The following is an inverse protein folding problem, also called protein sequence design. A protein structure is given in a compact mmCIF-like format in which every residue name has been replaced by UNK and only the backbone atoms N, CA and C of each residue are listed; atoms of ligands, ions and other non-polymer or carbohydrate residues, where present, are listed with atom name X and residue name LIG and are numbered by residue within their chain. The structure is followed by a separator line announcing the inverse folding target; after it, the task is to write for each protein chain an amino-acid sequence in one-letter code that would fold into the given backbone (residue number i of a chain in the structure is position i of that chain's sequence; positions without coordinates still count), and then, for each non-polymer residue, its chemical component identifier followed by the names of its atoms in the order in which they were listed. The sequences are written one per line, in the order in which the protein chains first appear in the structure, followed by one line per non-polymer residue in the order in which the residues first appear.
data_IF_291532624201
#
_entry.id   IF_291532624201
#
_cell.length_a   1.000
_cell.length_b   1.000
_cell.length_c   1.000
_cell.angle_alpha   90.00
_cell.angle_beta   90.00
_cell.angle_gamma   90.00
#
_symmetry.space_group_name_H-M   'P 1'
#
loop_
_entity.id
_entity.type
_entity.pdbx_description
1 polymer ?
#
# COMPACT_ATOMS: atom_id res chain seq x y z
N UNK A 1 20.99 18.18 1.04
CA UNK A 1 19.43 17.71 1.39
C UNK A 1 18.68 17.53 0.56
N UNK A 2 17.87 16.45 1.07
CA UNK A 2 16.96 15.85 0.16
C UNK A 2 15.20 16.99 -0.01
N UNK A 3 14.38 16.24 -0.46
CA UNK A 3 13.32 17.87 -0.42
C UNK A 3 12.18 17.08 0.64
N UNK A 4 12.87 16.24 1.58
CA UNK A 4 11.83 15.86 2.58
C UNK A 4 12.83 15.81 4.01
N UNK A 5 13.97 16.33 3.91
CA UNK A 5 15.09 16.18 5.11
C UNK A 5 14.23 17.03 6.04
N UNK A 6 13.73 18.21 6.15
CA UNK A 6 13.22 19.36 7.04
C UNK A 6 12.15 18.66 7.42
N UNK A 7 10.78 18.14 6.91
CA UNK A 7 9.60 17.05 7.31
C UNK A 7 9.98 16.42 8.08
N UNK A 8 11.20 15.50 7.96
CA UNK A 8 11.47 14.13 8.28
C UNK A 8 12.46 14.44 9.81
N UNK A 9 13.07 15.29 10.06
CA UNK A 9 13.23 15.75 11.21
C UNK A 9 13.07 16.41 11.83
N UNK A 10 11.71 17.12 11.48
CA UNK A 10 10.66 17.71 12.58
C UNK A 10 9.42 16.67 13.06
N UNK A 11 9.36 16.15 11.80
CA UNK A 11 7.83 15.16 12.43
C UNK A 11 8.47 13.85 12.05
N UNK A 12 8.71 12.95 11.62
CA UNK A 12 9.32 11.80 11.87
C UNK A 12 9.63 11.24 12.30
N UNK A 13 8.48 9.76 12.55
CA UNK A 13 8.57 8.62 14.09
C UNK A 13 9.59 8.16 14.22
N UNK A 14 10.43 7.42 13.18
CA UNK A 14 11.72 6.68 13.16
C UNK A 14 12.71 6.57 12.58
N UNK A 15 14.03 6.57 12.90
CA UNK A 15 14.71 6.62 11.85
C UNK A 15 14.89 5.66 10.82
N UNK A 16 15.55 5.56 9.81
CA UNK A 16 15.26 4.68 8.62
C UNK A 16 15.20 3.29 8.88
N UNK A 17 14.07 2.31 8.63
CA UNK A 17 13.83 0.96 8.54
C UNK A 17 14.21 0.13 7.64
N UNK A 18 14.30 0.77 6.11
CA UNK A 18 14.76 -0.15 5.36
C UNK A 18 16.05 0.03 5.17
N UNK A 19 17.57 -0.65 4.96
CA UNK A 19 18.52 0.16 4.66
C UNK A 19 19.23 -0.52 3.40
N UNK A 20 17.87 -1.00 2.78
CA UNK A 20 18.68 -1.16 1.15
C UNK A 20 17.68 -0.17 0.58
N UNK A 21 18.70 0.25 -0.32
CA UNK A 21 18.51 1.74 -1.71
C UNK A 21 17.41 1.04 -2.45
N UNK A 22 16.17 2.37 -2.74
CA UNK A 22 15.28 2.16 -3.40
C UNK A 22 16.23 2.25 -4.84
N UNK A 23 15.45 1.18 -5.75
CA UNK A 23 15.36 1.35 -7.59
C UNK A 23 15.57 2.81 -7.95
N UNK A 24 16.31 3.27 -8.69
CA UNK A 24 16.39 4.80 -8.89
C UNK A 24 14.86 5.12 -9.81
N UNK A 25 13.85 3.74 -10.31
CA UNK A 25 13.24 4.25 -11.08
C UNK A 25 11.63 4.00 -10.16
N UNK A 26 12.32 4.11 -8.84
CA UNK A 26 10.35 3.82 -8.07
C UNK A 26 9.47 4.99 -8.15
N UNK A 27 8.38 4.19 -8.48
CA UNK A 27 7.42 5.23 -8.64
C UNK A 27 5.97 4.93 -7.34
N UNK A 28 5.84 3.85 -7.02
CA UNK A 28 4.81 3.41 -6.48
C UNK A 28 5.35 2.76 -4.66
N UNK A 29 4.94 3.12 -3.92
CA UNK A 29 4.85 2.21 -2.41
C UNK A 29 3.78 2.24 -2.13
N UNK A 30 3.67 0.84 -2.02
CA UNK A 30 2.02 0.62 -1.65
C UNK A 30 2.74 -0.08 -0.09
N UNK A 31 1.78 1.41 1.02
CA UNK A 31 2.08 0.56 2.53
C UNK A 31 0.71 -0.22 2.96
N UNK A 32 1.13 -0.65 4.51
CA UNK A 32 0.13 -1.98 4.63
C UNK A 32 0.52 -2.15 6.34
N UNK A 33 -0.20 -1.71 7.46
CA UNK A 33 0.27 -1.72 8.54
C UNK A 33 -0.64 -3.18 8.63
N UNK A 34 0.11 -4.05 9.70
CA UNK A 34 -0.81 -5.33 9.68
C UNK A 34 -0.88 -5.31 11.27
N UNK A 35 -2.09 -5.68 11.40
CA UNK A 35 -2.64 -6.10 13.22
C UNK A 35 -3.58 -7.41 12.97
N UNK A 36 -3.18 -8.32 13.62
CA UNK A 36 -3.92 -9.43 13.83
C UNK A 36 -4.84 -9.87 12.74
N UNK A 37 -4.22 -9.79 11.26
CA UNK A 37 -5.36 -9.78 9.78
C UNK A 37 -4.90 -11.53 9.61
N UNK A 38 -5.83 -12.19 9.25
CA UNK A 38 -5.78 -13.84 8.43
C UNK A 38 -5.60 -13.24 6.83
N UNK A 39 -5.97 -11.93 6.18
CA UNK A 39 -6.08 -11.75 4.66
C UNK A 39 -4.27 -11.58 4.19
N UNK A 40 -4.21 -11.43 4.85
CA UNK A 40 -2.07 -10.56 4.76
C UNK A 40 -1.98 -11.28 3.26
N UNK A 41 -1.67 -12.75 3.06
CA UNK A 41 -1.19 -13.50 2.06
C UNK A 41 -2.19 -13.39 0.78
N UNK A 42 -3.38 -12.94 1.21
CA UNK A 42 -4.23 -13.01 -0.04
C UNK A 42 -4.08 -11.39 -0.82
N UNK A 43 -3.92 -10.24 0.05
CA UNK A 43 -3.34 -9.18 -0.18
C UNK A 43 -1.96 -8.96 -1.04
N UNK A 44 -0.80 -9.82 -0.50
CA UNK A 44 -0.14 -10.28 -1.30
C UNK A 44 0.37 -10.24 -2.40
N UNK A 45 -0.62 -11.75 -3.08
CA UNK A 45 -0.80 -12.42 -3.81
C UNK A 45 -1.37 -11.27 -5.12
N UNK A 46 -2.63 -10.60 -4.86
CA UNK A 46 -3.22 -9.92 -5.70
C UNK A 46 -2.01 -8.35 -5.93
N UNK A 47 -1.49 -8.13 -4.93
CA UNK A 47 -0.47 -6.97 -5.73
C UNK A 47 0.72 -7.94 -5.89
N UNK A 48 1.47 -8.96 -5.90
CA UNK A 48 2.19 -9.38 -6.86
C UNK A 48 1.83 -9.85 -8.13
N UNK A 49 0.62 -10.10 -8.51
CA UNK A 49 -0.51 -10.54 -9.41
C UNK A 49 -0.35 -8.53 -10.41
N UNK A 50 -0.36 -7.63 -9.86
CA UNK A 50 -0.14 -6.81 -10.76
C UNK A 50 0.89 -7.05 -12.03
N UNK A 51 -0.62 -6.20 -13.37
CA UNK A 51 0.52 -6.02 -14.65
C UNK A 51 1.26 -5.01 -14.47
N UNK A 52 2.55 -5.18 -14.50
CA UNK A 52 3.24 -4.45 -14.90
C UNK A 52 3.90 -4.10 -16.13
N UNK A 53 2.76 -3.44 -17.08
CA UNK A 53 3.37 -3.16 -18.48
C UNK A 53 4.58 -2.89 -18.73
N UNK A 54 5.67 -3.19 -19.53
CA UNK A 54 6.85 -3.13 -19.97
C UNK A 54 7.65 -4.17 -20.19
N UNK A 55 7.47 -5.48 -20.25
CA UNK A 55 7.75 -6.44 -20.72
C UNK A 55 7.23 -7.65 -21.59
N UNK A 56 6.56 -8.18 -21.98
CA UNK A 56 6.70 -8.84 -23.10
C UNK A 56 6.32 -8.82 -24.41
N UNK A 57 6.87 -8.23 -25.50
CA UNK A 57 6.93 -8.39 -26.88
C UNK A 57 8.06 -9.41 -26.75
N UNK A 58 7.94 -10.84 -27.13
CA UNK A 58 8.33 -11.59 -27.16
C UNK A 58 8.47 -11.57 -29.06
N UNK A 59 9.72 -10.51 -29.39
CA UNK A 59 9.98 -10.54 -30.98
C UNK A 59 9.69 -9.27 -31.64
N UNK A 60 11.00 -8.42 -31.64
CA UNK A 60 11.35 -7.92 -32.97
C UNK A 60 12.53 -7.28 -32.34
N UNK A 61 14.18 -7.10 -32.91
CA UNK A 61 15.24 -6.27 -33.00
C UNK A 61 14.14 -4.30 -33.21
N UNK A 62 14.55 -3.80 -32.03
CA UNK A 62 15.23 -2.40 -31.63
C UNK A 62 15.39 -1.83 -31.11
N UNK A 63 16.53 -1.14 -31.11
CA UNK A 63 17.35 -0.20 -29.65
C UNK A 63 16.78 0.64 -28.69
N UNK A 64 17.22 1.75 -28.24
CA UNK A 64 17.46 2.23 -26.55
C UNK A 64 16.42 3.02 -26.21
N UNK A 65 15.12 2.74 -25.24
CA UNK A 65 14.15 4.08 -24.93
C UNK A 65 14.90 4.63 -24.37
N UNK A 66 14.99 5.83 -24.61
CA UNK A 66 15.11 7.47 -24.01
C UNK A 66 13.93 7.64 -23.34
N UNK A 67 14.18 7.98 -22.15
CA UNK A 67 13.08 7.99 -20.78
C UNK A 67 12.60 8.94 -21.43
N UNK A 68 10.93 8.90 -21.25
CA UNK A 68 9.65 10.06 -21.55
C UNK A 68 10.13 11.33 -20.99
N UNK A 69 9.34 12.31 -21.71
CA UNK A 69 10.13 13.97 -21.46
C UNK A 69 9.96 14.05 -19.56
N UNK A 70 8.97 13.34 -19.15
CA UNK A 70 8.46 13.53 -17.65
C UNK A 70 9.61 12.52 -16.22
N UNK A 71 10.23 11.82 -17.33
CA UNK A 71 11.47 11.02 -16.38
C UNK A 71 10.95 9.95 -15.93
N UNK A 72 9.80 9.02 -16.23
CA UNK A 72 8.72 8.00 -15.80
C UNK A 72 9.72 7.29 -16.90
N UNK A 73 10.24 5.76 -16.79
CA UNK A 73 10.36 4.61 -17.28
C UNK A 73 9.07 4.16 -17.82
N UNK A 74 9.43 3.02 -18.97
CA UNK A 74 8.04 2.70 -19.31
C UNK A 74 7.75 1.36 -18.49
N UNK A 75 8.67 0.42 -17.52
CA UNK A 75 8.21 -0.33 -16.62
C UNK A 75 7.73 0.19 -15.34
N UNK A 76 6.52 -0.07 -14.71
CA UNK A 76 6.60 0.62 -12.92
C UNK A 76 7.06 -0.41 -12.38
N UNK A 77 7.76 0.68 -11.29
CA UNK A 77 8.79 0.14 -10.26
C UNK A 77 7.61 0.16 -9.14
N UNK A 78 7.77 -0.73 -8.28
CA UNK A 78 7.07 -0.46 -6.75
C UNK A 78 7.73 -1.06 -5.51
N UNK A 79 7.25 -0.57 -4.33
CA UNK A 79 7.54 -1.30 -3.42
C UNK A 79 6.41 -1.49 -2.66
N UNK A 80 6.51 -2.82 -1.85
CA UNK A 80 5.40 -2.82 -0.42
C UNK A 80 5.99 -3.05 0.64
N UNK A 81 5.37 -2.08 1.57
CA UNK A 81 6.00 -2.27 2.55
C UNK A 81 4.87 -2.78 4.13
N UNK A 82 5.01 -3.62 4.50
CA UNK A 82 4.09 -4.00 5.47
C UNK A 82 5.34 -4.21 6.99
N UNK A 83 4.64 -3.77 7.57
CA UNK A 83 4.57 -3.11 9.43
C UNK A 83 3.52 -3.96 10.19
N UNK A 84 4.30 -5.39 10.44
CA UNK A 84 3.36 -5.88 11.64
C UNK A 84 3.85 -5.17 12.81
N UNK A 85 2.42 -4.70 13.87
CA UNK A 85 2.89 -3.31 14.87
C UNK A 85 2.29 -4.58 15.78
N UNK A 86 2.13 -4.16 16.73
CA UNK A 86 1.98 -4.07 18.40
C UNK A 86 2.09 -3.03 19.42
N UNK A 87 1.15 -3.12 20.46
CA UNK A 87 1.94 -2.16 21.79
C UNK A 87 2.79 -2.90 22.84
N UNK A 88 3.63 -2.20 23.35
CA UNK A 88 4.58 -2.72 23.97
C UNK A 88 4.19 -3.92 25.25
N UNK A 89 3.18 -3.75 25.74
CA UNK A 89 2.52 -4.20 26.46
C UNK A 89 1.37 -5.53 25.85
N UNK A 90 0.98 -5.77 25.24
CA UNK A 90 0.41 -6.63 24.28
C UNK A 90 -0.04 -7.85 24.60
N UNK A 91 -0.88 -8.77 24.90
CA UNK A 91 -0.91 -9.80 25.74
C UNK A 91 -0.54 -10.92 24.64
N UNK A 92 0.02 -11.93 25.25
CA UNK A 92 1.31 -12.80 24.77
C UNK A 92 0.63 -13.50 23.82
N UNK A 93 -0.84 -13.78 23.64
CA UNK A 93 -1.58 -13.98 21.77
C UNK A 93 -1.80 -13.27 21.24
N UNK A 94 -1.22 -12.00 21.10
CA UNK A 94 -1.05 -11.27 20.17
C UNK A 94 0.03 -10.89 19.64
N UNK A 95 0.86 -11.31 20.29
CA UNK A 95 2.65 -11.29 19.74
C UNK A 95 2.55 -12.68 19.43
N UNK A 96 2.01 -13.44 19.79
CA UNK A 96 2.34 -14.94 18.64
C UNK A 96 1.55 -14.61 18.02
N UNK A 97 0.39 -14.10 17.52
CA UNK A 97 -0.23 -14.17 16.14
C UNK A 97 0.55 -13.50 15.25
N UNK A 98 1.40 -12.09 15.94
CA UNK A 98 1.95 -11.10 15.51
C UNK A 98 3.55 -11.73 14.53
N UNK A 99 3.98 -13.13 15.10
CA UNK A 99 4.86 -13.68 14.86
C UNK A 99 4.92 -14.71 13.91
N UNK A 100 3.19 -15.29 14.05
CA UNK A 100 2.86 -16.22 12.89
C UNK A 100 2.46 -15.79 11.77
N UNK A 101 1.77 -14.46 11.80
CA UNK A 101 1.67 -13.58 10.38
C UNK A 101 3.11 -12.91 9.62
N UNK A 102 4.01 -12.26 10.82
CA UNK A 102 5.14 -11.92 10.48
C UNK A 102 5.83 -13.38 9.68
N UNK A 103 6.03 -14.33 10.25
CA UNK A 103 6.61 -15.45 10.21
C UNK A 103 6.13 -16.13 8.04
N UNK A 104 4.82 -15.90 8.10
CA UNK A 104 3.84 -16.40 7.03
C UNK A 104 4.62 -15.67 5.86
N UNK A 105 4.32 -13.99 6.01
CA UNK A 105 4.80 -13.00 5.40
C UNK A 105 6.08 -13.00 4.78
N UNK A 106 6.79 -13.36 5.84
CA UNK A 106 8.38 -13.57 5.44
C UNK A 106 8.89 -14.57 4.60
N UNK A 107 8.25 -16.03 4.47
CA UNK A 107 8.30 -17.34 3.44
C UNK A 107 7.56 -16.65 2.33
N UNK A 108 6.32 -16.12 2.24
CA UNK A 108 5.75 -15.86 1.54
C UNK A 108 6.83 -14.74 0.59
N UNK A 109 6.91 -13.62 0.59
CA UNK A 109 8.55 -13.13 0.49
C UNK A 109 9.80 -13.59 -0.44
N UNK A 110 9.99 -14.90 0.52
CA UNK A 110 11.07 -15.52 0.18
C UNK A 110 11.05 -16.34 -1.35
N UNK A 111 9.53 -17.26 -0.90
CA UNK A 111 8.89 -18.03 -2.30
C UNK A 111 8.52 -16.81 -3.87
N UNK A 112 8.32 -15.83 -3.30
CA UNK A 112 7.68 -14.80 -4.26
C UNK A 112 8.56 -13.42 -5.20
N UNK A 113 9.78 -13.79 -5.43
CA UNK A 113 10.49 -13.01 -6.11
C UNK A 113 10.07 -12.05 -7.08
N UNK A 114 9.75 -11.03 -7.72
CA UNK A 114 9.58 -9.96 -8.35
C UNK A 114 10.27 -8.58 -8.57
N UNK A 115 11.15 -9.06 -9.93
CA UNK A 115 11.68 -8.38 -10.33
C UNK A 115 11.16 -6.30 -10.29
N UNK A 116 10.00 -5.93 -10.48
CA UNK A 116 9.47 -5.19 -10.67
C UNK A 116 8.88 -4.68 -9.27
N UNK A 117 8.34 -5.66 -8.21
CA UNK A 117 7.65 -5.41 -7.41
C UNK A 117 8.89 -5.87 -5.84
N UNK A 118 9.60 -5.08 -5.09
CA UNK A 118 10.62 -5.30 -3.86
C UNK A 118 9.74 -5.17 -2.79
N UNK A 119 9.29 -6.37 -1.78
CA UNK A 119 8.45 -6.39 -0.82
C UNK A 119 9.35 -6.36 0.61
N UNK A 120 9.01 -5.33 1.61
CA UNK A 120 9.68 -4.85 3.10
C UNK A 120 8.83 -5.32 3.83
N UNK A 121 9.20 -6.29 4.83
CA UNK A 121 8.36 -6.63 5.99
C UNK A 121 9.35 -6.26 7.22
N UNK A 122 8.57 -5.56 8.24
CA UNK A 122 9.01 -4.73 9.24
C UNK A 122 8.13 -5.36 10.32
N UNK A 123 8.85 -5.82 11.11
CA UNK A 123 8.07 -5.89 13.02
C UNK A 123 8.50 -4.72 14.18
N UNK A 124 7.75 -4.00 14.19
CA UNK A 124 7.99 -2.93 15.40
C UNK A 124 6.60 -3.51 16.36
N UNK A 125 7.14 -4.02 18.04
CA UNK A 125 6.31 -3.79 19.17
C UNK A 125 7.24 -3.11 20.60
N UNK A 126 7.07 -1.85 19.95
CA UNK A 126 7.63 -0.57 20.57
C UNK A 126 6.79 0.41 20.63
N UNK A 127 5.23 0.47 20.47
CA UNK A 127 4.59 1.17 20.58
C UNK A 127 3.81 1.30 21.97
N UNK A 128 4.03 2.60 22.07
CA UNK A 128 2.97 2.67 23.38
C UNK A 128 1.75 2.22 23.43
N UNK A 129 0.41 2.11 24.30
CA UNK A 129 -0.38 1.40 24.13
C UNK A 129 -1.53 2.36 23.20
N UNK A 130 -0.88 4.10 23.98
CA UNK A 130 -2.15 4.89 22.54
C UNK A 130 -1.50 4.85 21.76
N UNK A 131 -0.45 4.76 21.21
CA UNK A 131 0.62 4.55 20.32
C UNK A 131 0.05 3.63 18.74
N UNK A 132 -0.13 1.90 19.27
CA UNK A 132 -0.72 1.26 18.56
C UNK A 132 -1.71 0.66 17.91
N UNK A 133 -2.38 1.85 17.51
CA UNK A 133 -3.50 2.27 16.47
C UNK A 133 -2.83 2.35 15.02
N UNK A 134 -3.84 1.77 14.42
CA UNK A 134 -3.36 1.63 12.97
C UNK A 134 -3.18 2.69 11.97
N UNK A 135 -3.49 3.89 12.92
CA UNK A 135 -3.02 5.59 12.06
C UNK A 135 -1.74 5.70 12.35
N UNK A 136 -0.79 5.31 13.22
CA UNK A 136 0.42 5.47 13.99
C UNK A 136 1.52 4.36 12.64
N UNK A 137 0.89 3.15 12.77
CA UNK A 137 1.38 2.24 11.54
C UNK A 137 1.49 2.88 10.50
N UNK A 138 0.39 3.26 10.28
CA UNK A 138 0.59 3.95 8.76
C UNK A 138 1.21 5.23 8.07
N UNK A 139 1.54 6.20 9.25
CA UNK A 139 1.89 7.42 9.75
C UNK A 139 3.71 7.15 9.58
N UNK A 140 4.40 5.86 10.30
CA UNK A 140 5.48 4.90 10.55
C UNK A 140 6.06 4.50 8.91
N UNK A 141 4.85 3.85 8.38
CA UNK A 141 5.15 3.31 6.88
C UNK A 141 4.81 4.79 6.10
N UNK A 142 4.43 5.83 5.90
CA UNK A 142 4.69 6.78 4.97
C UNK A 142 5.86 7.27 5.52
N UNK A 143 6.22 7.83 6.65
CA UNK A 143 7.41 8.70 6.60
C UNK A 143 8.59 7.56 6.24
N UNK A 144 8.50 6.19 5.96
CA UNK A 144 9.94 5.34 5.61
C UNK A 144 9.40 5.64 4.10
N UNK A 145 8.06 5.29 3.50
CA UNK A 145 8.02 5.72 2.00
C UNK A 145 8.43 6.67 1.36
N UNK A 146 8.31 8.39 2.16
CA UNK A 146 8.87 9.50 1.91
C UNK A 146 10.65 9.23 2.50
N UNK A 147 11.12 8.61 3.07
CA UNK A 147 12.17 8.59 3.00
C UNK A 147 13.06 7.97 1.77
N UNK A 148 12.18 6.54 1.15
CA UNK A 148 13.02 6.35 0.13
C UNK A 148 12.39 7.30 -1.07
N UNK A 149 11.74 8.03 -0.93
CA UNK A 149 11.50 8.41 -2.11
C UNK A 149 13.02 9.60 -2.28
N UNK A 150 12.85 10.31 -1.38
CA UNK A 150 13.82 11.53 -0.90
C UNK A 150 15.33 10.74 -1.46
N UNK A 151 15.96 9.15 -1.16
CA UNK A 151 16.94 8.70 -1.45
C UNK A 151 16.92 9.06 -2.86
N UNK A 152 16.45 8.95 -3.49
CA UNK A 152 15.99 8.95 -5.11
C UNK A 152 16.10 10.51 -5.92
N UNK A 153 15.57 11.33 -5.40
CA UNK A 153 15.11 13.16 -5.71
C UNK A 153 13.88 12.88 -5.80
N UNK A 154 12.76 11.92 -5.92
CA UNK A 154 11.37 11.98 -6.37
C UNK A 154 10.63 11.99 -5.60
N UNK A 155 10.38 13.46 -5.44
CA UNK A 155 9.32 14.33 -4.95
C UNK A 155 7.55 14.10 -5.27
N UNK A 156 7.21 13.35 -6.69
CA UNK A 156 6.47 13.10 -6.92
C UNK A 156 5.94 11.76 -6.91
N UNK A 157 6.97 10.45 -6.07
CA UNK A 157 6.07 9.57 -5.23
C UNK A 157 4.84 9.31 -5.19
N UNK A 158 4.11 8.61 -5.53
CA UNK A 158 2.97 7.76 -5.33
C UNK A 158 2.86 7.03 -3.95
N UNK A 159 2.48 7.37 -2.99
CA UNK A 159 2.37 6.50 -1.38
C UNK A 159 0.51 6.11 -1.77
N UNK A 160 0.62 4.90 -1.66
CA UNK A 160 -1.03 4.20 -1.38
C UNK A 160 -0.95 3.55 -0.43
N UNK A 161 -2.02 3.94 0.53
CA UNK A 161 -2.44 3.28 2.12
C UNK A 161 -3.37 2.35 1.53
N UNK A 162 -2.86 0.75 1.95
CA UNK A 162 -3.82 -0.30 1.91
C UNK A 162 -3.94 -1.09 3.24
N UNK A 163 -5.27 -1.70 2.99
CA UNK A 163 -5.60 -2.42 4.20
C UNK A 163 -5.06 -3.77 4.41
N UNK A 164 -4.75 -4.27 4.96
CA UNK A 164 -4.05 -6.00 4.73
C UNK A 164 -5.04 -7.15 4.94
N UNK A 165 -6.57 -6.62 4.67
CA UNK A 165 -7.24 -8.17 4.05
C UNK A 165 -7.72 -7.22 2.67
N UNK A 166 -7.14 -6.33 2.03
CA UNK A 166 -7.99 -6.02 0.65
C UNK A 166 -7.20 -6.72 -0.33
N UNK A 167 -8.17 -6.89 -1.21
CA UNK A 167 -7.52 -7.19 -2.74
C UNK A 167 -7.24 -6.30 -3.97
N UNK A 168 -6.81 -6.37 -4.59
CA UNK A 168 -6.31 -5.29 -5.52
C UNK A 168 -6.87 -5.74 -7.36
N UNK A 169 -7.24 -5.34 -7.77
CA UNK A 169 -7.29 -5.44 -9.81
C UNK A 169 -5.85 -5.93 -10.10
N UNK A 170 -5.56 -6.56 -11.21
CA UNK A 170 -4.21 -6.61 -11.65
C UNK A 170 -4.02 -5.21 -12.65
N UNK A 171 -4.68 -4.20 -12.67
CA UNK A 171 -3.94 -3.19 -13.04
C UNK A 171 -4.25 -1.72 -12.12
N UNK A 172 -4.03 -2.33 -10.75
CA UNK A 172 -4.24 -0.95 -9.70
C UNK A 172 -2.65 -0.27 -9.83
N UNK A 173 -1.65 -1.10 -10.06
CA UNK A 173 -0.28 0.04 -9.86
C UNK A 173 -0.28 1.07 -11.25
N UNK A 174 -0.98 0.03 -12.74
CA UNK A 174 -0.83 1.18 -13.51
C UNK A 174 -1.73 2.44 -13.27
N UNK A 175 -3.19 1.50 -13.40
CA UNK A 175 -4.15 3.32 -12.76
C UNK A 175 -3.79 4.17 -12.02
N UNK A 176 -2.96 3.98 -10.76
CA UNK A 176 -2.60 4.75 -9.86
C UNK A 176 -1.74 5.52 -10.86
N UNK A 177 -0.33 5.13 -11.42
CA UNK A 177 0.64 6.10 -11.98
C UNK A 177 -0.14 6.64 -13.25
N UNK A 178 -1.19 5.81 -14.04
CA UNK A 178 -1.85 7.20 -15.13
C UNK A 178 -3.00 8.17 -14.26
N UNK A 179 -3.60 8.08 -13.39
CA UNK A 179 -4.18 8.75 -12.54
C UNK A 179 -3.47 9.94 -11.78
N UNK A 180 -2.58 9.68 -10.81
CA UNK A 180 -1.27 10.83 -11.05
C UNK A 180 -0.51 11.88 -11.82
N UNK A 181 -0.54 10.98 -13.13
CA UNK A 181 0.15 11.60 -14.12
C UNK A 181 -0.91 12.46 -14.97
N UNK A 182 -1.98 12.23 -15.53
CA UNK A 182 -2.87 12.65 -16.35
C UNK A 182 -3.79 13.94 -15.33
N UNK A 183 -3.88 14.32 -14.74
CA UNK A 183 -4.39 14.77 -13.01
C UNK A 183 -3.16 15.70 -12.17
N UNK A 184 -3.19 16.59 -12.37
CA UNK A 184 -1.81 17.50 -11.11
C UNK A 184 -2.96 17.64 -9.68
N UNK A 185 -3.18 16.13 -9.04
CA UNK A 185 -3.41 16.01 -7.91
C UNK A 185 -2.41 15.70 -6.56
N UNK A 186 -2.71 16.54 -5.49
CA UNK A 186 -1.73 15.42 -4.45
C UNK A 186 -2.66 14.59 -3.54
N UNK A 187 -3.71 14.46 -3.71
CA UNK A 187 -3.99 12.80 -3.99
C UNK A 187 -5.46 12.45 -4.00
N UNK A 188 -6.10 11.31 -3.77
CA UNK A 188 -7.25 10.53 -4.34
C UNK A 188 -7.76 9.73 -3.06
N UNK A 189 -8.99 9.37 -3.24
CA UNK A 189 -9.59 7.99 -2.72
C UNK A 189 -9.51 7.07 -3.48
N UNK A 190 -9.51 6.00 -3.45
CA UNK A 190 -9.24 4.96 -4.18
C UNK A 190 -10.88 3.89 -3.95
N UNK A 191 -11.84 3.37 -5.14
CA UNK A 191 -13.08 2.72 -4.80
C UNK A 191 -12.30 1.57 -4.60
N UNK A 192 -13.30 0.88 -3.39
CA UNK A 192 -13.66 -0.03 -3.30
C UNK A 192 -14.88 -0.32 -2.97
N UNK A 193 -15.00 -1.93 -2.61
CA UNK A 193 -16.56 -2.36 -2.47
C UNK A 193 -16.32 -4.03 -1.55
N UNK A 194 -17.20 -4.32 -0.77
CA UNK A 194 -16.91 -6.08 -0.03
C UNK A 194 -17.83 -6.66 -0.82
N UNK A 195 -17.23 -8.10 -0.99
CA UNK A 195 -18.05 -9.01 -1.94
C UNK A 195 -19.04 -9.26 -0.89
N UNK A 196 -20.16 -9.40 -2.06
CA UNK A 196 -21.66 -9.67 -1.63
C UNK A 196 -22.21 -10.37 -1.53
N UNK A 197 -21.47 -11.59 -1.94
CA UNK A 197 -21.54 -13.52 -1.84
C UNK A 197 -20.79 -13.68 -2.03
N UNK A 198 -20.11 -14.93 -1.48
CA UNK A 198 -19.33 -16.09 -1.75
C UNK A 198 -19.50 -17.15 -0.67
N UNK A 199 -18.53 -18.33 -0.17
CA UNK A 199 -18.20 -19.47 0.52
C UNK A 199 -18.18 -19.11 1.75
N UNK A 200 -16.65 -18.17 1.91
CA UNK A 200 -16.04 -17.84 3.29
C UNK A 200 -17.25 -17.69 4.50
N UNK A 201 -18.16 -17.21 3.87
CA UNK A 201 -18.66 -16.51 5.36
C UNK A 201 -20.07 -17.06 5.26
N UNK A 202 -20.74 -17.35 6.36
CA UNK A 202 -22.69 -17.31 6.23
C UNK A 202 -23.33 -16.32 5.32
N UNK A 203 -24.51 -16.94 5.05
CA UNK A 203 -25.27 -16.11 4.16
C UNK A 203 -25.61 -14.51 5.19
N UNK A 204 -26.06 -15.26 6.30
CA UNK A 204 -26.00 -13.60 7.58
C UNK A 204 -25.10 -12.28 7.31
N UNK A 205 -23.52 -13.44 6.99
CA UNK A 205 -22.73 -12.13 7.13
C UNK A 205 -22.89 -11.08 5.98
N UNK A 206 -22.95 -12.00 4.58
CA UNK A 206 -22.89 -11.45 2.88
C UNK A 206 -24.47 -10.62 3.06
N UNK A 207 -25.25 -10.65 4.25
CA UNK A 207 -26.45 -9.77 3.83
C UNK A 207 -25.75 -8.65 4.72
N UNK A 208 -25.62 -8.93 6.51
CA UNK A 208 -24.90 -7.58 6.65
C UNK A 208 -24.30 -6.76 5.82
N UNK A 209 -23.34 -7.41 5.58
CA UNK A 209 -22.44 -6.32 4.34
C UNK A 209 -23.24 -5.87 3.13
N UNK A 210 -23.94 -6.45 2.71
CA UNK A 210 -24.78 -6.07 1.65
C UNK A 210 -25.54 -4.77 2.35
N UNK A 211 -26.28 -4.76 3.90
CA UNK A 211 -26.92 -3.76 3.86
C UNK A 211 -26.08 -2.22 4.49
N UNK A 212 -24.72 -3.05 4.77
CA UNK A 212 -23.52 -1.80 5.34
C UNK A 212 -23.33 -1.04 4.30
N UNK A 213 -22.97 -1.88 2.69
CA UNK A 213 -22.95 -1.22 1.54
C UNK A 213 -23.92 0.06 0.81
N UNK A 214 -25.17 -0.47 1.25
CA UNK A 214 -26.26 -0.01 0.49
C UNK A 214 -25.82 1.58 1.55
N UNK A 215 -26.35 1.21 3.05
CA UNK A 215 -26.14 2.47 3.88
C UNK A 215 -24.97 3.54 3.52
N UNK A 216 -23.60 2.93 2.62
CA UNK A 216 -22.62 4.09 2.84
C UNK A 216 -22.99 4.35 1.25
N UNK A 217 -23.65 4.11 0.48
CA UNK A 217 -24.20 4.58 -1.02
C UNK A 217 -25.39 5.73 -0.53
N UNK A 218 -26.26 5.57 -0.09
CA UNK A 218 -27.42 6.25 0.67
C UNK A 218 -26.81 7.03 1.53
N UNK A 219 -25.86 7.61 2.40
CA UNK A 219 -25.45 8.11 2.97
C UNK A 219 -24.49 9.05 1.68
N UNK A 220 -23.70 8.54 1.16
CA UNK A 220 -22.78 9.90 0.16
C UNK A 220 -24.42 10.38 -0.34
N UNK A 221 -24.85 9.50 -1.30
CA UNK A 221 -26.13 10.11 -2.14
C UNK A 221 -27.11 11.63 -1.49
N UNK A 222 -27.21 10.99 -0.09
CA UNK A 222 -27.55 12.20 0.83
C UNK A 222 -26.54 13.18 1.25
N UNK A 223 -25.25 13.13 1.32
CA UNK A 223 -24.38 14.12 1.25
C UNK A 223 -24.46 15.06 -0.25
N UNK A 224 -24.32 14.69 -1.12
CA UNK A 224 -24.36 15.18 -2.39
C UNK A 224 -25.75 16.25 -2.50
N UNK A 225 -27.04 15.54 -2.05
CA UNK A 225 -28.22 16.25 -2.55
C UNK A 225 -28.20 17.60 -1.29
N UNK A 226 -27.41 17.65 -0.46
CA UNK A 226 -27.79 19.00 0.22
C UNK A 226 -26.87 19.84 -0.31
N UNK A 227 -25.87 19.59 -1.48
CA UNK A 227 -25.03 20.21 -2.06
C UNK A 227 -23.78 20.74 -1.55
N UNK A 228 -23.14 19.73 -0.46
CA UNK A 228 -22.02 19.55 0.28
C UNK A 228 -20.53 19.11 -1.07
N UNK A 229 -19.77 20.33 -1.15
CA UNK A 229 -18.62 20.58 -2.11
C UNK A 229 -17.84 19.42 -2.16
N UNK A 230 -17.54 18.07 -1.27
CA UNK A 230 -16.77 17.39 -0.64
C UNK A 230 -17.40 16.01 -1.04
N UNK A 231 -18.59 16.25 -1.30
CA UNK A 231 -19.22 14.83 -1.36
C UNK A 231 -18.76 13.59 -2.33
N UNK A 232 -17.42 13.34 -2.67
CA UNK A 232 -17.35 12.24 -3.18
C UNK A 232 -16.89 11.05 -2.87
#
# INVERSE_FOLDING_TARGET
MGFADAYLRKAGLREPLIDTEPHPGLQVIVIIPAYKESGLERCLDSLFSCRVEGGFEAGSHAMPEAGTADGFPSSIRAEVIILVNAPAHAPAGILESNHRIYGRARDWIREHQNPFIGFHLLLDHSFGPKEAGVGMARKILMDEAVRRFDRIGRPRGIIASMDADAVVEPGYLQALVNHFRSRPVDGCSIYFEHPLSGEEFSPGVYLAITRYELHLRYYLQSTRSTGYPRAF
#
